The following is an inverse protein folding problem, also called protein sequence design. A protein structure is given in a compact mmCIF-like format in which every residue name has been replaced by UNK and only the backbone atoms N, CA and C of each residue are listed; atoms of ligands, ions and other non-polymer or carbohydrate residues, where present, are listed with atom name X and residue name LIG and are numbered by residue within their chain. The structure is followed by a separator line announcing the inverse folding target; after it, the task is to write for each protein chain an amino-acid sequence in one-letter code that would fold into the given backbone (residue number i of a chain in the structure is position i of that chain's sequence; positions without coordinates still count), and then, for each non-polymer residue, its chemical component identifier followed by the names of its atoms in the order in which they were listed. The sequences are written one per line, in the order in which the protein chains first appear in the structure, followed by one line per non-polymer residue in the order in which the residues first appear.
data_IF_449066550150
#
_entry.id   IF_449066550150
#
_cell.length_a   1.000
_cell.length_b   1.000
_cell.length_c   1.000
_cell.angle_alpha   90.00
_cell.angle_beta   90.00
_cell.angle_gamma   90.00
#
_symmetry.space_group_name_H-M   'P 1'
#
loop_
_entity.id
_entity.type
_entity.pdbx_description
1 polymer ?
#
# COMPACT_ATOMS: atom_id res chain seq x y z
N UNK A 1 10.19 -15.38 3.16
CA UNK A 1 9.41 -14.23 3.48
C UNK A 1 9.67 -13.73 4.66
N UNK A 2 9.84 -12.49 5.00
CA UNK A 2 9.96 -11.87 5.67
C UNK A 2 9.69 -10.07 6.25
N UNK A 3 8.93 -10.11 7.34
CA UNK A 3 8.67 -8.83 7.81
C UNK A 3 10.00 -8.01 7.75
N UNK A 4 9.84 -7.15 7.21
CA UNK A 4 11.48 -6.44 7.06
C UNK A 4 11.44 -5.18 8.07
N UNK A 5 10.53 -4.38 7.37
CA UNK A 5 10.40 -3.02 8.24
C UNK A 5 9.14 -2.87 8.80
N UNK A 6 8.88 -3.38 10.46
CA UNK A 6 7.07 -3.06 11.05
C UNK A 6 7.22 -1.42 11.17
N UNK A 7 5.64 -1.35 10.54
CA UNK A 7 4.65 0.23 10.36
C UNK A 7 3.30 0.20 10.93
N UNK A 8 2.75 1.24 11.51
CA UNK A 8 1.72 1.52 11.76
C UNK A 8 1.56 2.60 11.25
N UNK A 9 0.48 2.77 10.52
CA UNK A 9 0.03 4.14 9.69
C UNK A 9 -0.85 5.00 10.95
N UNK A 10 -1.00 4.11 12.15
CA UNK A 10 -1.53 5.19 13.39
C UNK A 10 -1.13 5.71 14.27
N UNK A 11 0.47 5.38 13.95
CA UNK A 11 1.60 6.03 14.98
C UNK A 11 1.98 7.48 14.29
N UNK A 12 2.05 7.72 12.38
CA UNK A 12 2.12 8.47 12.07
C UNK A 12 1.08 9.69 12.09
N UNK A 13 -0.45 9.13 12.19
CA UNK A 13 -1.47 9.65 12.81
C UNK A 13 -1.94 10.40 13.59
N UNK A 14 -1.12 9.66 14.81
CA UNK A 14 -1.06 10.24 16.20
C UNK A 14 0.32 11.38 16.45
N UNK A 15 1.63 10.78 15.89
CA UNK A 15 2.88 11.95 15.50
C UNK A 15 2.25 12.85 15.02
N UNK A 16 1.24 13.26 14.03
CA UNK A 16 0.70 14.12 13.51
C UNK A 16 -0.18 15.20 13.48
N UNK A 17 -0.87 14.77 14.99
CA UNK A 17 -2.20 15.22 15.43
C UNK A 17 -3.10 15.54 14.81
N UNK A 18 -3.06 14.35 13.84
CA UNK A 18 -3.76 14.57 12.24
C UNK A 18 -5.34 13.92 12.55
N UNK A 19 -6.76 14.51 12.43
CA UNK A 19 -7.36 13.75 12.64
C UNK A 19 -7.95 13.20 11.38
N UNK A 20 -8.04 11.74 10.83
CA UNK A 20 -8.23 10.99 9.69
C UNK A 20 -9.00 10.09 10.02
N UNK A 21 -10.49 10.25 9.38
CA UNK A 21 -11.44 9.75 10.36
C UNK A 21 -11.69 7.88 9.09
N UNK A 22 -10.92 8.20 8.23
CA UNK A 22 -10.90 7.40 7.17
C UNK A 22 -9.25 6.37 6.85
N UNK A 23 -8.23 6.54 7.30
CA UNK A 23 -7.14 6.20 7.69
C UNK A 23 -6.18 7.18 6.08
N UNK A 24 -4.92 6.90 5.95
CA UNK A 24 -4.31 7.52 4.81
C UNK A 24 -3.54 6.63 4.28
N UNK A 25 -3.98 4.99 3.88
CA UNK A 25 -3.62 3.84 3.43
C UNK A 25 -2.92 4.34 2.27
N UNK A 26 -4.17 4.43 1.34
CA UNK A 26 -3.62 4.73 -0.11
C UNK A 26 -2.95 5.75 -0.53
N UNK A 27 -3.06 7.01 -0.04
CA UNK A 27 -2.07 8.31 0.14
C UNK A 27 -0.71 7.80 0.45
N UNK A 28 -0.43 6.71 1.41
CA UNK A 28 1.00 6.47 2.06
C UNK A 28 1.14 5.41 0.72
N UNK A 29 0.65 4.22 0.42
CA UNK A 29 0.74 3.69 -0.52
C UNK A 29 1.38 4.06 -2.16
N UNK A 30 0.52 5.22 -2.25
CA UNK A 30 1.06 5.99 -3.47
C UNK A 30 2.50 6.53 -3.23
N UNK A 31 2.82 7.27 -2.04
CA UNK A 31 4.31 7.67 -1.80
C UNK A 31 5.05 6.80 -1.79
N UNK A 32 5.11 5.17 -1.47
CA UNK A 32 5.73 4.58 -1.14
C UNK A 32 6.09 4.05 -2.85
N UNK A 33 5.58 3.70 -3.70
CA UNK A 33 5.53 3.73 -4.65
C UNK A 33 6.51 4.87 -5.41
N UNK A 34 5.93 5.58 -5.13
CA UNK A 34 6.67 6.66 -6.21
C UNK A 34 8.30 6.87 -5.57
N UNK A 35 8.45 6.61 -4.28
CA UNK A 35 9.74 6.48 -3.52
C UNK A 35 10.74 5.61 -4.37
N UNK A 36 10.20 4.25 -4.51
CA UNK A 36 10.47 3.05 -5.21
C UNK A 36 10.84 3.13 -6.57
N UNK A 37 10.19 4.02 -7.45
CA UNK A 37 10.81 4.37 -8.78
C UNK A 37 11.80 4.80 -8.79
N UNK A 38 12.17 5.76 -8.33
CA UNK A 38 13.53 6.53 -8.04
C UNK A 38 14.68 5.70 -7.64
N UNK A 39 14.90 4.93 -7.04
CA UNK A 39 15.76 4.06 -6.32
C UNK A 39 15.98 3.05 -7.70
N UNK A 40 17.23 2.71 -8.16
CA UNK A 40 17.89 1.34 -8.82
C UNK A 40 18.60 0.50 -7.80
N UNK A 41 18.25 -0.77 -7.83
CA UNK A 41 18.59 -1.68 -6.65
C UNK A 41 18.03 -1.81 -5.60
N UNK A 42 18.57 -2.98 -4.63
CA UNK A 42 18.00 -3.66 -3.12
C UNK A 42 18.28 -2.57 -1.79
N UNK A 43 18.67 -1.38 -2.17
CA UNK A 43 18.81 -0.19 -1.40
C UNK A 43 17.63 0.03 -0.41
N UNK A 44 17.41 0.89 0.68
CA UNK A 44 16.36 0.95 1.29
C UNK A 44 15.98 2.29 0.74
N UNK A 45 14.72 2.25 0.37
CA UNK A 45 13.70 3.78 -0.57
C UNK A 45 13.94 4.76 0.48
N UNK A 46 14.61 6.00 0.23
CA UNK A 46 14.02 7.28 1.19
C UNK A 46 12.80 7.32 1.88
N UNK A 47 11.47 6.73 1.50
CA UNK A 47 10.51 6.63 2.27
C UNK A 47 10.85 5.89 3.77
N UNK A 48 11.52 4.48 3.49
CA UNK A 48 11.43 4.21 4.95
C UNK A 48 12.51 4.95 5.82
N UNK A 49 13.47 5.20 5.29
CA UNK A 49 14.67 6.13 5.70
C UNK A 49 14.20 7.13 6.65
N UNK A 50 13.36 7.99 5.91
CA UNK A 50 12.46 9.43 6.52
C UNK A 50 11.88 8.61 7.48
N UNK A 51 11.08 7.58 7.69
CA UNK A 51 9.89 7.06 8.07
C UNK A 51 11.23 6.51 9.59
N UNK A 52 12.00 5.55 9.49
CA UNK A 52 12.86 5.34 10.46
C UNK A 52 13.40 6.12 12.06
N UNK A 53 13.55 7.64 10.92
CA UNK A 53 14.12 8.50 11.19
C UNK A 53 12.97 8.96 12.41
N UNK A 54 12.00 9.37 11.73
CA UNK A 54 10.92 9.34 12.94
C UNK A 54 10.55 9.28 13.80
N UNK A 55 11.06 7.36 14.19
CA UNK A 55 10.85 6.43 14.93
C UNK A 55 11.50 6.57 16.24
N UNK A 56 12.71 6.98 15.70
CA UNK A 56 13.90 7.17 16.97
C UNK A 56 13.41 8.75 17.36
N UNK A 57 13.45 9.20 18.61
CA UNK A 57 13.11 9.72 19.69
C UNK A 57 13.83 11.26 19.51
N UNK A 58 14.13 11.82 18.43
CA UNK A 58 15.16 12.78 17.96
C UNK A 58 14.44 13.96 17.61
N UNK A 59 14.32 15.13 18.89
CA UNK A 59 13.82 16.44 18.69
C UNK A 59 13.32 16.89 16.98
N UNK A 60 14.35 16.43 15.95
CA UNK A 60 14.32 16.67 14.51
C UNK A 60 13.72 15.61 13.43
N UNK A 61 13.09 14.35 14.24
CA UNK A 61 12.99 13.00 13.41
C UNK A 61 11.32 13.35 13.06
N UNK A 62 10.20 13.77 13.65
CA UNK A 62 9.11 14.14 13.60
C UNK A 62 8.83 14.74 12.18
N UNK A 63 9.73 15.16 11.33
CA UNK A 63 9.40 16.30 10.36
C UNK A 63 9.53 15.53 9.12
N UNK A 64 10.22 14.67 8.87
CA UNK A 64 10.00 13.48 7.77
C UNK A 64 8.94 12.90 7.53
N UNK A 65 8.39 12.36 8.36
CA UNK A 65 6.98 11.41 8.19
C UNK A 65 5.89 11.93 8.26
N UNK A 66 5.79 13.73 8.45
CA UNK A 66 5.24 14.81 8.30
C UNK A 66 4.69 14.90 7.44
N UNK A 67 5.75 14.84 6.43
CA UNK A 67 6.08 15.02 4.65
C UNK A 67 4.67 14.48 4.03
N UNK A 68 5.12 12.93 4.59
CA UNK A 68 4.37 12.05 3.81
C UNK A 68 3.07 11.56 4.54
N UNK A 69 2.32 11.92 5.55
CA UNK A 69 1.53 12.31 6.21
C UNK A 69 0.46 13.20 5.11
N UNK A 70 1.57 14.29 5.22
CA UNK A 70 0.64 15.71 4.75
C UNK A 70 -0.16 15.28 3.42
N UNK A 71 0.88 14.72 2.72
CA UNK A 71 0.58 14.58 1.04
C UNK A 71 -0.45 13.69 1.24
N UNK A 72 -0.52 12.08 1.84
CA UNK A 72 -1.17 11.21 1.96
C UNK A 72 -2.64 11.82 2.44
N UNK A 73 -2.66 13.03 3.26
CA UNK A 73 -3.71 13.81 3.60
C UNK A 73 -4.49 14.17 2.78
N UNK A 74 -3.38 15.01 2.40
CA UNK A 74 -3.66 16.51 0.93
C UNK A 74 -5.06 15.60 -0.33
N UNK A 75 -4.20 14.22 -0.55
CA UNK A 75 -4.69 13.47 -1.29
C UNK A 75 -6.28 12.92 -0.99
N UNK A 76 -6.37 12.10 0.16
CA UNK A 76 -7.88 11.69 1.00
C UNK A 76 -8.55 12.43 1.06
N UNK A 77 -8.37 13.91 0.90
CA UNK A 77 -9.36 15.34 0.74
C UNK A 77 -9.67 15.56 -0.27
N UNK A 78 -8.58 15.40 -1.42
CA UNK A 78 -9.65 15.53 -2.53
C UNK A 78 -10.27 14.87 -2.85
N UNK A 79 -10.23 13.20 -2.40
CA UNK A 79 -11.16 12.17 -3.10
C UNK A 79 -12.22 11.91 -2.37
N UNK A 80 -11.97 12.08 -1.25
CA UNK A 80 -13.11 11.45 0.19
C UNK A 80 -13.56 12.58 0.96
N UNK A 81 -13.62 14.05 0.96
CA UNK A 81 -13.34 15.19 1.53
C UNK A 81 -15.22 15.15 1.49
N UNK A 82 -15.84 16.30 1.97
CA UNK A 82 -17.37 16.70 2.12
C UNK A 82 -18.08 16.49 0.79
N UNK A 83 -17.11 17.62 -0.44
CA UNK A 83 -17.03 18.40 -1.81
C UNK A 83 -15.38 17.24 -1.89
N UNK A 84 -15.65 16.05 -2.65
CA UNK A 84 -14.85 15.73 -3.32
C UNK A 84 -14.73 16.13 -4.53
N UNK A 85 -13.05 16.58 -5.12
CA UNK A 85 -12.78 17.30 -6.23
C UNK A 85 -12.24 17.03 -7.17
N UNK A 86 -12.25 15.80 -7.13
CA UNK A 86 -11.48 14.75 -7.88
C UNK A 86 -12.11 13.10 -7.92
N UNK A 87 -11.81 12.51 -8.86
CA UNK A 87 -12.05 11.00 -8.67
C UNK A 87 -10.75 10.12 -8.28
N UNK A 88 -10.81 9.14 -7.44
CA UNK A 88 -9.56 8.50 -6.83
C UNK A 88 -8.40 7.74 -7.58
N UNK A 89 -8.96 7.46 -9.08
CA UNK A 89 -8.45 6.60 -9.83
C UNK A 89 -7.75 7.32 -10.32
N UNK A 90 -8.12 8.72 -11.09
CA UNK A 90 -7.59 10.25 -11.77
C UNK A 90 -6.32 10.58 -11.31
N UNK A 91 -6.56 10.96 -9.62
CA UNK A 91 -5.52 11.36 -9.04
C UNK A 91 -4.86 10.65 -9.08
N UNK A 92 -4.93 9.21 -8.32
CA UNK A 92 -4.13 8.00 -8.64
C UNK A 92 -3.15 7.93 -9.59
N UNK A 93 -3.62 8.01 -10.39
CA UNK A 93 -3.00 8.30 -11.89
C UNK A 93 -2.00 9.29 -11.99
N UNK A 94 -2.61 10.22 -11.79
CA UNK A 94 -1.92 11.68 -12.16
C UNK A 94 -0.73 11.79 -11.25
N UNK A 95 -0.82 11.35 -10.60
CA UNK A 95 0.16 11.60 -9.05
C UNK A 95 1.59 10.79 -9.16
N UNK A 96 0.85 9.00 -10.08
CA UNK A 96 1.99 8.36 -10.33
C UNK A 96 2.81 8.57 -11.72
N UNK A 97 2.12 9.01 -12.54
CA UNK A 97 2.37 9.23 -14.17
C UNK A 97 3.36 10.52 -13.92
N UNK A 98 3.26 11.31 -13.32
CA UNK A 98 3.91 12.59 -13.14
C UNK A 98 5.55 12.21 -12.29
N UNK A 99 5.64 10.73 -12.02
CA UNK A 99 6.83 10.49 -11.64
C UNK A 99 7.08 9.46 -12.49
N UNK A 100 6.90 9.02 -13.86
CA UNK A 100 6.97 8.05 -14.88
C UNK A 100 6.40 6.52 -14.19
N UNK A 101 5.83 6.41 -13.45
CA UNK A 101 4.83 5.11 -13.90
C UNK A 101 3.75 4.85 -14.19
N UNK A 102 3.36 4.00 -14.96
CA UNK A 102 2.72 4.63 -16.32
C UNK A 102 1.39 3.18 -15.81
N UNK A 103 0.13 4.10 -15.80
CA UNK A 103 -1.14 3.48 -15.45
C UNK A 103 -1.09 2.29 -16.74
N UNK A 104 -1.53 1.51 -16.45
CA UNK A 104 -1.49 -0.09 -17.11
C UNK A 104 -2.75 -0.38 -17.35
N UNK A 105 -3.75 -0.80 -16.24
CA UNK A 105 -5.18 -1.19 -16.09
C UNK A 105 -5.69 -1.14 -14.80
N UNK A 106 -6.97 -1.26 -14.57
CA UNK A 106 -7.56 -1.99 -13.80
C UNK A 106 -8.28 -3.47 -13.50
N UNK A 107 -7.44 -4.44 -12.52
CA UNK A 107 -7.92 -5.36 -12.62
C UNK A 107 -8.33 -5.58 -11.95
N UNK A 108 -10.29 -6.48 -12.19
CA UNK A 108 -11.45 -6.98 -11.14
C UNK A 108 -10.68 -7.90 -10.59
N UNK A 109 -10.16 -7.87 -9.01
CA UNK A 109 -10.04 -9.09 -8.36
C UNK A 109 -11.23 -10.19 -8.24
N UNK A 110 -12.04 -10.03 -7.85
CA UNK A 110 -13.74 -10.14 -7.85
C UNK A 110 -14.54 -10.05 -6.26
N UNK A 111 -15.80 -10.23 -6.21
CA UNK A 111 -16.05 -10.26 -4.87
C UNK A 111 -15.92 -11.41 -4.09
N UNK A 112 -14.94 -11.14 -3.33
CA UNK A 112 -14.33 -12.20 -2.23
C UNK A 112 -13.19 -11.54 -1.99
N UNK A 113 -12.30 -12.16 -0.58
CA UNK A 113 -11.63 -11.83 -0.34
C UNK A 113 -10.31 -12.34 -0.90
N UNK A 114 -8.96 -11.15 -0.87
CA UNK A 114 -7.68 -11.69 -1.27
C UNK A 114 -7.28 -12.58 -0.39
N UNK A 115 -7.35 -12.43 0.96
CA UNK A 115 -7.15 -13.53 1.93
C UNK A 115 -7.60 -15.24 2.10
N UNK A 116 -8.58 -15.33 1.20
CA UNK A 116 -9.69 -16.39 0.70
C UNK A 116 -8.60 -17.72 -0.09
N UNK A 117 -7.67 -18.45 1.30
CA UNK A 117 -7.26 -19.76 0.79
C UNK A 117 -7.65 -20.49 -0.18
N UNK A 118 -9.14 -20.61 -0.48
CA UNK A 118 -9.54 -21.43 -1.18
C UNK A 118 -9.37 -21.22 -2.38
N UNK A 119 -8.61 -19.61 -2.98
CA UNK A 119 -8.30 -19.33 -4.52
C UNK A 119 -7.49 -18.80 -4.51
N UNK A 120 -6.31 -19.33 -3.59
CA UNK A 120 -5.08 -19.02 -3.85
C UNK A 120 -4.27 -19.34 -5.20
N UNK A 121 -4.61 -19.91 -6.02
CA UNK A 121 -4.19 -20.27 -7.31
C UNK A 121 -4.38 -18.56 -8.14
N UNK A 122 -5.77 -18.69 -8.29
CA UNK A 122 -6.59 -17.20 -8.79
C UNK A 122 -5.83 -15.84 -8.23
N UNK A 123 -5.55 -15.88 -6.73
CA UNK A 123 -5.34 -14.69 -6.19
C UNK A 123 -3.58 -14.65 -6.44
N UNK A 124 -3.00 -15.31 -6.26
CA UNK A 124 -1.31 -15.44 -6.57
C UNK A 124 -1.21 -15.05 -8.01
N UNK A 125 -1.81 -15.75 -9.14
CA UNK A 125 -1.71 -15.06 -10.95
C UNK A 125 -1.95 -13.55 -10.80
N UNK A 126 -3.37 -13.18 -10.01
CA UNK A 126 -3.55 -11.72 -10.36
C UNK A 126 -3.16 -11.19 -9.44
N UNK A 127 -2.56 -11.18 -8.91
CA UNK A 127 -1.79 -10.06 -7.78
C UNK A 127 -0.05 -10.10 -7.84
N UNK A 128 0.67 -11.14 -8.04
CA UNK A 128 1.79 -11.64 -7.89
C UNK A 128 2.86 -12.52 -8.91
N UNK A 129 1.64 -12.73 -10.17
CA UNK A 129 2.29 -13.63 -11.27
C UNK A 129 2.30 -12.39 -11.91
N UNK A 130 1.46 -11.41 -12.64
CA UNK A 130 1.01 -10.47 -13.82
C UNK A 130 2.50 -9.48 -13.54
N UNK A 131 3.08 -9.25 -14.83
CA UNK A 131 4.40 -8.38 -15.13
C UNK A 131 4.40 -7.20 -14.98
N UNK A 132 3.28 -6.43 -14.42
CA UNK A 132 3.27 -5.14 -13.93
C UNK A 132 4.18 -4.94 -12.72
N UNK A 133 4.93 -4.00 -12.65
CA UNK A 133 6.00 -3.46 -11.88
C UNK A 133 5.74 -3.24 -10.60
N UNK A 134 4.33 -2.25 -10.96
CA UNK A 134 4.21 -1.69 -9.38
C UNK A 134 2.38 -1.83 -9.53
N UNK A 135 1.74 -2.33 -8.20
CA UNK A 135 0.48 -2.43 -8.09
C UNK A 135 -0.13 -1.95 -6.71
N UNK A 136 -1.37 -1.46 -7.16
CA UNK A 136 -2.56 -0.98 -5.30
C UNK A 136 -3.35 -1.40 -5.80
N UNK A 137 -3.13 -2.56 -4.38
CA UNK A 137 -4.56 -3.53 -4.24
C UNK A 137 -5.61 -2.71 -3.40
N UNK A 138 -6.82 -2.66 -3.89
CA UNK A 138 -7.44 -2.27 -3.03
C UNK A 138 -8.47 -2.97 -2.74
N UNK A 139 -8.98 -2.86 -1.21
CA UNK A 139 -9.56 -4.55 -0.33
C UNK A 139 -10.82 -2.99 -0.13
N UNK A 140 -12.16 -3.79 0.32
CA UNK A 140 -13.40 -3.22 0.43
C UNK A 140 -14.31 -4.27 1.06
N UNK A 141 -14.86 -3.43 2.03
CA UNK A 141 -15.70 -4.62 3.07
C UNK A 141 -16.51 -3.79 4.25
N UNK A 142 -16.96 -4.39 4.94
CA UNK A 142 -18.01 -3.58 5.93
C UNK A 142 -17.69 -4.13 7.26
N UNK A 143 -17.66 -3.25 8.30
CA UNK A 143 -17.11 -3.51 9.91
C UNK A 143 -18.35 -3.86 10.27
N UNK A 144 -18.37 -4.81 11.50
CA UNK A 144 -19.55 -5.21 11.92
C UNK A 144 -20.64 -4.44 12.64
N UNK A 145 -20.66 -3.09 12.46
CA UNK A 145 -22.09 -2.37 12.32
C UNK A 145 -22.42 -2.01 10.90
N UNK A 146 -21.91 -2.96 9.74
CA UNK A 146 -22.31 -2.42 8.42
C UNK A 146 -21.93 -1.30 8.04
N UNK A 147 -20.67 -0.70 8.42
CA UNK A 147 -20.03 0.55 7.63
C UNK A 147 -18.98 0.30 6.82
N UNK A 148 -18.83 0.61 5.40
CA UNK A 148 -18.12 0.81 4.62
C UNK A 148 -16.54 1.02 5.33
N UNK A 149 -15.71 0.11 5.05
CA UNK A 149 -14.29 0.57 5.07
C UNK A 149 -13.95 0.22 3.44
N UNK A 150 -12.31 0.96 3.48
CA UNK A 150 -11.41 0.39 2.06
C UNK A 150 -10.15 0.38 2.75
N UNK A 151 -9.32 -0.10 2.04
CA UNK A 151 -7.75 -0.36 2.46
C UNK A 151 -7.01 -0.42 1.42
N UNK A 152 -6.18 0.00 1.19
CA UNK A 152 -4.81 0.10 0.38
C UNK A 152 -3.28 -0.68 0.66
N UNK A 153 -3.24 -1.44 -0.21
CA UNK A 153 -1.92 -2.94 0.27
C UNK A 153 -1.26 -2.33 -1.13
N UNK A 154 0.29 -1.73 -1.03
CA UNK A 154 1.41 -1.99 -1.97
C UNK A 154 1.91 -3.26 -2.49
N UNK A 155 2.25 -3.11 -3.98
CA UNK A 155 3.09 -4.19 -4.29
C UNK A 155 4.33 -3.92 -5.32
N UNK A 156 5.54 -4.20 -5.21
CA UNK A 156 6.07 -3.39 -5.95
C UNK A 156 7.42 -4.63 -6.44
N UNK A 157 7.48 -5.02 -7.58
CA UNK A 157 9.09 -5.81 -8.36
C UNK A 157 9.56 -4.69 -8.46
N UNK A 158 11.25 -4.86 -7.61
CA UNK A 158 12.06 -4.17 -8.56
C UNK A 158 12.60 -5.20 -9.34
N UNK A 159 13.60 -4.54 -10.05
CA UNK A 159 13.85 -4.88 -11.61
C UNK A 159 15.11 -5.53 -10.71
N UNK A 160 15.80 -6.61 -10.13
CA UNK A 160 16.68 -7.29 -9.95
C UNK A 160 17.58 -7.70 -10.91
N UNK A 161 18.43 -8.42 -10.87
CA UNK A 161 19.67 -9.24 -11.53
C UNK A 161 19.74 -10.66 -10.84
N UNK A 162 19.12 -10.72 -9.53
CA UNK A 162 19.46 -11.49 -8.68
C UNK A 162 18.07 -12.27 -7.81
N UNK A 163 17.02 -12.63 -8.86
CA UNK A 163 15.99 -13.32 -8.39
C UNK A 163 14.71 -12.20 -9.19
N UNK A 164 13.54 -12.61 -8.36
CA UNK A 164 12.32 -11.72 -9.02
C UNK A 164 11.82 -11.45 -7.26
N UNK A 165 12.51 -10.36 -6.60
CA UNK A 165 11.85 -10.40 -4.46
C UNK A 165 10.22 -9.43 -5.44
N UNK A 166 9.11 -9.66 -4.68
CA UNK A 166 8.34 -8.91 -4.58
C UNK A 166 8.06 -8.30 -3.53
N UNK A 167 7.89 -6.85 -3.14
CA UNK A 167 7.89 -6.05 -2.00
C UNK A 167 6.19 -6.12 -1.95
N UNK A 168 5.71 -6.26 -0.50
CA UNK A 168 4.65 -6.01 -0.13
C UNK A 168 4.50 -5.24 1.01
N UNK A 169 4.00 -3.87 0.67
CA UNK A 169 3.64 -2.81 1.67
C UNK A 169 2.03 -2.46 2.63
N UNK A 170 1.86 -2.71 3.62
CA UNK A 170 0.94 -2.58 3.81
C UNK A 170 0.85 -1.62 5.20
N UNK A 171 0.18 -0.33 5.30
CA UNK A 171 0.48 1.13 5.99
C UNK A 171 -0.23 0.51 7.34
N UNK A 172 -0.84 -0.84 7.31
CA UNK A 172 -0.81 -1.19 9.06
C UNK A 172 0.17 -2.20 9.60
N UNK A 173 0.64 -3.10 8.34
CA UNK A 173 1.75 -3.65 9.11
C UNK A 173 3.03 -3.70 9.28
N UNK A 174 3.28 -3.04 7.99
CA UNK A 174 4.48 -2.38 7.35
C UNK A 174 5.51 -3.20 6.17
N UNK A 175 6.34 -3.48 5.80
CA UNK A 175 7.24 -4.10 5.00
C UNK A 175 7.42 -5.57 4.36
N UNK A 176 7.04 -6.37 3.73
CA UNK A 176 7.76 -7.27 3.82
C UNK A 176 8.61 -7.39 2.00
N UNK A 177 9.52 -8.17 2.36
CA UNK A 177 10.67 -8.78 1.34
C UNK A 177 10.24 -10.35 1.00
N UNK A 178 9.37 -10.48 -0.41
CA UNK A 178 8.89 -11.94 -0.77
C UNK A 178 9.79 -12.60 -1.74
N UNK A 179 10.21 -14.21 -1.72
CA UNK A 179 11.53 -14.93 -2.67
C UNK A 179 10.43 -15.16 -3.86
N UNK A 180 9.18 -14.50 -4.14
CA UNK A 180 8.14 -14.84 -5.04
C UNK A 180 6.58 -14.75 -5.04
N UNK A 181 6.14 -15.28 -5.78
CA UNK A 181 4.57 -14.99 -5.37
C UNK A 181 4.13 -15.57 -4.66
N UNK A 182 4.35 -17.13 -4.00
CA UNK A 182 4.27 -18.41 -2.73
C UNK A 182 4.48 -17.46 -1.86
N UNK A 183 5.83 -16.83 -1.53
CA UNK A 183 6.28 -16.03 -0.02
C UNK A 183 5.05 -14.75 -0.15
N UNK A 184 4.68 -13.74 -1.24
CA UNK A 184 3.79 -12.59 -1.28
C UNK A 184 2.47 -13.16 -0.92
N UNK A 185 2.14 -14.43 -1.26
CA UNK A 185 0.71 -14.84 -0.64
C UNK A 185 1.06 -15.03 0.45
N UNK A 186 1.96 -15.76 0.91
CA UNK A 186 2.23 -16.24 2.57
C UNK A 186 1.79 -14.24 3.74
N UNK A 187 2.45 -13.47 2.70
CA UNK A 187 2.43 -12.48 3.41
C UNK A 187 1.22 -11.57 3.51
N UNK A 188 0.52 -12.04 2.57
CA UNK A 188 -1.09 -11.46 2.67
C UNK A 188 -1.69 -11.97 3.78
N UNK A 189 -1.25 -13.34 3.75
CA UNK A 189 -1.95 -14.10 4.99
C UNK A 189 -1.66 -13.46 6.40
N UNK A 190 -0.07 -13.66 6.54
CA UNK A 190 0.48 -12.90 7.90
C UNK A 190 -0.33 -11.64 8.00
N UNK A 191 -0.42 -10.79 7.03
CA UNK A 191 -1.12 -9.30 6.96
C UNK A 191 -2.66 -9.35 7.74
N UNK A 192 -3.56 -10.31 7.33
CA UNK A 192 -4.74 -10.73 7.59
C UNK A 192 -4.57 -11.33 8.83
N UNK A 193 -3.79 -12.23 9.73
CA UNK A 193 -3.78 -12.63 10.51
C UNK A 193 -3.30 -11.63 11.80
N UNK A 194 -2.47 -10.46 11.65
CA UNK A 194 -2.06 -9.17 12.43
C UNK A 194 -3.37 -8.41 12.59
N UNK A 195 -3.90 -8.03 11.61
CA UNK A 195 -4.94 -7.09 11.26
C UNK A 195 -6.37 -7.80 11.08
N UNK A 196 -7.24 -7.76 11.88
CA UNK A 196 -8.73 -8.63 11.20
C UNK A 196 -9.70 -7.70 10.32
N UNK A 197 -8.94 -7.76 9.42
CA UNK A 197 -9.84 -7.61 8.31
C UNK A 197 -11.27 -8.56 7.89
N UNK A 198 -11.84 -8.21 8.68
CA UNK A 198 -13.23 -8.96 8.89
C UNK A 198 -13.88 -8.17 8.00
N UNK A 199 -15.10 -9.61 7.05
CA UNK A 199 -16.00 -9.18 6.54
C UNK A 199 -15.50 -8.21 5.07
N UNK A 200 -14.47 -8.88 4.63
CA UNK A 200 -14.13 -8.33 3.35
C UNK A 200 -14.99 -8.62 2.04
N UNK A 201 -15.83 -7.87 1.18
CA UNK A 201 -16.62 -8.44 0.18
C UNK A 201 -15.99 -8.30 -1.16
N UNK A 202 -14.88 -7.42 -1.89
CA UNK A 202 -14.56 -6.95 -2.66
C UNK A 202 -13.28 -7.02 -2.72
N UNK A 203 -12.20 -6.91 -3.68
CA UNK A 203 -10.99 -6.58 -3.73
C UNK A 203 -10.74 -6.20 -5.71
N UNK A 204 -9.74 -5.27 -5.93
CA UNK A 204 -9.41 -4.34 -7.41
C UNK A 204 -8.32 -3.96 -6.94
N UNK A 205 -7.49 -4.26 -8.48
CA UNK A 205 -6.37 -3.43 -8.42
C UNK A 205 -5.99 -2.42 -9.60
N UNK A 206 -4.98 -1.25 -9.29
CA UNK A 206 -4.49 -0.81 -10.32
C UNK A 206 -2.90 -1.29 -10.45
N UNK A 207 -2.94 -1.33 -11.78
CA UNK A 207 -2.00 -1.62 -11.91
C UNK A 207 -0.90 -0.94 -13.35
N UNK A 208 0.83 -0.87 -13.03
CA UNK A 208 1.24 0.50 -13.59
C UNK A 208 2.65 -0.57 -14.03
N UNK A 209 3.67 0.54 -14.92
CA UNK A 209 4.78 -0.28 -15.24
C UNK A 209 6.03 0.88 -14.90
#
# INVERSE_FOLDING_TARGET
MKLEIPFKQSDLIFATGSQFPKGICLGLVIQWLISNSKYIGDNESQFWIDLKASNKHSENAPLLGVGYAAKANKFHKAVSGPNPERNEIDLTKELLENEGILFSKISNGGHHSPFDNTRTIDIKKKLFEADEKYKIVIIEGKDLKGKYWGHAIGIYRPTSILGNPIHVFDPNVGKYICDGADDAFDAFQDISATIAYTNVEQYFSYLFN
#
